data_IF_336816032526
#
_entry.id   IF_336816032526
#
_cell.length_a   1.000
_cell.length_b   1.000
_cell.length_c   1.000
_cell.angle_alpha   90.00
_cell.angle_beta   90.00
_cell.angle_gamma   90.00
#
_symmetry.space_group_name_H-M   'P 1'
#
loop_
_entity.id
_entity.type
_entity.pdbx_description
1 polymer ?
#
# COMPACT_ATOMS: atom_id res chain seq x y z
N UNK A 1 -20.50 2.06 10.17
CA UNK A 1 -21.06 1.17 11.74
C UNK A 1 -21.78 1.70 12.03
N UNK A 2 -23.05 0.54 12.87
CA UNK A 2 -24.75 0.85 12.84
C UNK A 2 -24.41 0.91 14.46
N UNK A 3 -24.22 1.92 15.12
CA UNK A 3 -24.23 2.49 16.05
C UNK A 3 -25.13 1.69 17.31
N UNK A 4 -26.05 1.21 16.86
CA UNK A 4 -26.83 0.10 17.57
C UNK A 4 -27.63 -0.97 17.13
N UNK A 5 -26.86 -2.06 17.67
CA UNK A 5 -27.67 -3.59 16.84
C UNK A 5 -28.38 -3.46 18.23
N UNK A 6 -29.24 -3.22 18.65
CA UNK A 6 -30.35 -2.75 19.96
C UNK A 6 -31.50 -3.08 19.43
N UNK A 7 -31.81 -3.89 18.34
CA UNK A 7 -33.46 -3.45 18.11
C UNK A 7 -33.75 -5.31 18.19
N UNK A 8 -34.65 -5.97 18.94
CA UNK A 8 -35.46 -5.80 19.61
C UNK A 8 -35.64 -6.43 20.47
N UNK A 9 -35.83 -5.57 21.87
CA UNK A 9 -36.41 -6.29 23.22
C UNK A 9 -38.40 -6.54 23.04
N UNK A 10 -38.60 -7.93 23.37
CA UNK A 10 -40.20 -8.24 22.81
C UNK A 10 -40.69 -9.25 22.44
N UNK A 11 -40.74 -10.41 23.23
CA UNK A 11 -41.52 -11.05 23.60
C UNK A 11 -40.58 -12.70 24.50
N UNK A 12 -41.14 -12.60 24.93
CA UNK A 12 -40.81 -13.87 26.56
C UNK A 12 -40.85 -15.42 25.79
N UNK A 13 -40.45 -15.76 24.20
CA UNK A 13 -41.23 -17.02 24.04
C UNK A 13 -39.67 -17.29 23.09
N UNK A 14 -38.95 -18.02 23.45
CA UNK A 14 -37.30 -17.96 23.13
C UNK A 14 -37.14 -17.77 21.37
N UNK A 15 -35.85 -17.94 20.59
CA UNK A 15 -35.43 -17.99 19.40
C UNK A 15 -35.14 -16.58 18.72
N UNK A 16 -34.99 -15.22 19.45
CA UNK A 16 -34.95 -13.97 18.46
C UNK A 16 -33.05 -13.69 18.71
N UNK A 17 -32.37 -14.62 18.54
CA UNK A 17 -30.88 -14.18 18.23
C UNK A 17 -30.67 -13.44 16.95
N UNK A 18 -30.04 -12.66 16.77
CA UNK A 18 -29.55 -11.92 15.77
C UNK A 18 -28.41 -13.12 14.91
N UNK A 19 -28.75 -12.96 13.67
CA UNK A 19 -27.34 -13.61 12.74
C UNK A 19 -26.44 -13.18 12.55
N UNK A 20 -25.02 -13.55 12.55
CA UNK A 20 -23.55 -13.06 11.99
C UNK A 20 -23.09 -13.94 10.75
N UNK A 21 -22.92 -13.97 10.11
CA UNK A 21 -21.94 -14.50 8.80
C UNK A 21 -20.73 -13.42 8.88
N UNK A 22 -19.50 -14.18 9.51
CA UNK A 22 -18.17 -13.63 9.81
C UNK A 22 -17.23 -14.76 9.27
N UNK A 23 -16.39 -14.51 8.20
CA UNK A 23 -15.36 -15.29 7.71
C UNK A 23 -13.98 -14.44 7.84
N UNK A 24 -12.79 -15.28 8.22
CA UNK A 24 -11.68 -14.71 8.61
C UNK A 24 -10.69 -15.20 8.04
N UNK A 25 -9.44 -14.61 7.87
CA UNK A 25 -8.11 -15.20 7.07
C UNK A 25 -7.50 -15.98 7.92
N UNK A 26 -6.49 -17.28 7.85
CA UNK A 26 -5.63 -17.63 8.93
C UNK A 26 -4.71 -16.77 9.55
N UNK A 27 -5.22 -15.72 9.29
CA UNK A 27 -3.87 -14.61 10.10
C UNK A 27 -5.22 -13.55 11.24
N UNK A 28 -6.17 -14.03 11.65
CA UNK A 28 -7.32 -13.82 12.24
C UNK A 28 -7.87 -12.11 11.76
N UNK A 29 -7.40 -11.84 10.31
CA UNK A 29 -7.69 -10.86 9.82
C UNK A 29 -9.44 -11.12 9.34
N UNK A 30 -10.57 -9.97 9.33
CA UNK A 30 -12.09 -9.73 8.86
C UNK A 30 -11.71 -9.58 7.25
N UNK A 31 -12.25 -11.07 6.59
CA UNK A 31 -12.66 -11.02 5.25
C UNK A 31 -13.84 -10.27 5.30
N UNK A 32 -14.82 -10.81 5.77
CA UNK A 32 -16.16 -10.53 5.83
C UNK A 32 -17.12 -10.22 6.77
N UNK A 33 -17.63 -9.28 7.23
CA UNK A 33 -18.60 -9.51 8.36
C UNK A 33 -20.21 -8.88 7.76
N UNK A 34 -21.15 -9.87 8.24
CA UNK A 34 -22.22 -8.99 7.94
C UNK A 34 -23.56 -9.72 9.09
N UNK A 35 -23.28 -8.64 10.18
CA UNK A 35 -24.59 -9.03 11.74
C UNK A 35 -25.43 -8.43 11.55
N UNK A 36 -26.26 -9.05 12.66
CA UNK A 36 -27.64 -8.02 13.07
C UNK A 36 -28.65 -8.43 11.98
N UNK A 37 -28.71 -9.42 11.18
CA UNK A 37 -29.95 -10.28 10.51
C UNK A 37 -30.97 -11.33 10.75
N UNK A 38 -32.14 -10.75 10.81
CA UNK A 38 -33.04 -11.50 11.16
C UNK A 38 -32.77 -13.05 11.68
N UNK A 39 -33.74 -14.25 12.30
CA UNK A 39 -33.60 -15.17 12.29
C UNK A 39 -34.28 -16.01 11.01
N UNK A 40 -33.64 -16.87 10.13
CA UNK A 40 -34.33 -17.02 8.91
C UNK A 40 -33.78 -16.25 7.60
N UNK A 41 -33.08 -15.38 7.74
CA UNK A 41 -32.87 -14.51 6.40
C UNK A 41 -31.28 -15.36 5.64
N UNK A 42 -31.59 -15.80 4.60
CA UNK A 42 -30.74 -16.41 3.93
C UNK A 42 -29.30 -15.91 3.65
N UNK A 43 -28.40 -16.81 3.94
CA UNK A 43 -27.20 -16.70 3.63
C UNK A 43 -26.93 -15.59 2.40
N UNK A 44 -26.13 -14.40 2.82
CA UNK A 44 -25.38 -13.69 2.02
C UNK A 44 -25.18 -13.92 0.74
N UNK A 45 -25.37 -13.54 -0.50
CA UNK A 45 -25.13 -14.09 -1.86
C UNK A 45 -22.97 -14.52 -2.17
N UNK A 46 -22.99 -13.39 -1.22
CA UNK A 46 -21.00 -12.88 -0.79
C UNK A 46 -20.75 -13.79 -0.23
N UNK A 47 -20.92 -14.04 0.90
CA UNK A 47 -20.90 -15.23 2.47
C UNK A 47 -20.73 -16.63 1.34
N UNK A 48 -21.32 -16.76 0.64
CA UNK A 48 -21.67 -18.12 0.06
C UNK A 48 -20.45 -17.84 -1.48
N UNK A 49 -20.12 -17.39 -1.75
CA UNK A 49 -18.53 -17.44 -3.04
C UNK A 49 -17.25 -17.29 -2.22
N UNK A 50 -16.97 -17.28 -0.61
CA UNK A 50 -15.99 -17.58 0.17
C UNK A 50 -15.60 -18.73 0.33
N UNK A 51 -14.42 -19.23 -0.22
CA UNK A 51 -14.03 -20.88 -0.52
C UNK A 51 -12.76 -20.62 0.95
N UNK A 52 -12.98 -21.97 1.68
CA UNK A 52 -11.67 -22.42 2.22
C UNK A 52 -10.48 -22.72 1.82
N UNK A 53 -9.45 -21.72 2.40
CA UNK A 53 -8.18 -21.99 1.56
C UNK A 53 -8.06 -21.44 0.42
N UNK A 54 -8.96 -20.46 0.08
CA UNK A 54 -8.59 -19.25 -1.01
C UNK A 54 -7.27 -18.34 -0.35
N UNK A 55 -6.85 -18.09 -1.21
CA UNK A 55 -5.36 -16.67 -0.99
C UNK A 55 -6.24 -15.35 -0.34
N UNK A 56 -5.84 -14.79 1.12
CA UNK A 56 -6.35 -13.68 1.19
C UNK A 56 -4.95 -12.56 0.92
N UNK A 57 -5.64 -11.26 1.19
CA UNK A 57 -4.40 -10.45 0.73
C UNK A 57 -5.60 -8.59 1.46
N UNK A 58 -4.58 -8.31 2.57
CA UNK A 58 -4.86 -7.46 2.71
C UNK A 58 -3.95 -6.08 3.31
N UNK A 59 -4.97 -4.83 3.19
CA UNK A 59 -3.95 -3.21 3.23
C UNK A 59 -3.76 -2.90 4.89
N UNK A 60 -2.81 -2.64 4.37
CA UNK A 60 -2.57 -1.81 6.03
C UNK A 60 -2.03 -0.52 5.72
N UNK A 61 -2.08 0.35 6.61
CA UNK A 61 -1.40 1.73 6.64
C UNK A 61 0.28 1.51 7.40
N UNK A 62 0.97 2.50 6.60
CA UNK A 62 2.50 2.31 7.31
C UNK A 62 2.86 3.91 7.32
N UNK A 63 3.76 4.47 8.01
CA UNK A 63 4.79 6.06 7.89
C UNK A 63 5.75 5.63 7.00
N UNK A 64 5.57 6.24 5.52
CA UNK A 64 6.20 6.35 4.13
C UNK A 64 7.78 7.48 4.01
N UNK A 65 8.29 7.09 5.09
CA UNK A 65 9.38 8.51 5.03
C UNK A 65 9.97 9.27 3.92
N UNK A 66 10.19 8.06 3.00
CA UNK A 66 10.77 8.01 1.56
C UNK A 66 9.89 9.37 0.82
N UNK A 67 9.17 8.78 0.86
CA UNK A 67 7.40 9.59 0.15
C UNK A 67 7.64 10.88 0.73
N UNK A 68 7.88 11.07 2.05
CA UNK A 68 7.74 12.14 3.02
C UNK A 68 9.11 13.34 2.66
N UNK A 69 10.15 12.50 2.41
CA UNK A 69 11.06 13.49 1.90
C UNK A 69 11.52 13.53 0.25
N UNK A 70 11.21 14.75 -0.87
CA UNK A 70 11.39 15.05 -1.91
C UNK A 70 12.31 15.02 -2.73
N UNK A 71 13.37 15.64 -1.77
CA UNK A 71 14.93 15.58 -2.20
C UNK A 71 15.74 14.45 -1.61
N UNK A 72 14.80 13.33 -0.84
CA UNK A 72 15.84 11.99 -0.83
C UNK A 72 16.64 11.97 -2.43
N UNK A 73 18.16 10.97 -2.19
CA UNK A 73 18.70 10.59 -3.48
C UNK A 73 17.88 9.22 -3.80
N UNK A 74 16.69 8.75 -2.66
CA UNK A 74 16.39 7.43 -3.23
C UNK A 74 15.26 7.99 -4.06
N UNK A 75 15.11 9.06 -4.48
CA UNK A 75 14.01 9.57 -5.35
C UNK A 75 14.22 9.92 -6.59
N UNK A 76 13.93 9.01 -7.84
CA UNK A 76 14.09 9.31 -8.72
C UNK A 76 13.30 10.03 -9.91
N UNK A 77 13.75 10.97 -10.50
CA UNK A 77 12.79 11.88 -10.79
C UNK A 77 12.99 11.80 -12.57
N UNK A 78 11.97 11.82 -13.38
CA UNK A 78 12.28 12.23 -15.28
C UNK A 78 12.53 11.30 -15.95
N UNK A 79 12.35 10.07 -15.45
CA UNK A 79 12.40 8.61 -16.35
C UNK A 79 11.34 8.16 -16.62
N UNK A 80 9.98 8.01 -15.75
CA UNK A 80 8.60 7.85 -15.97
C UNK A 80 8.34 8.19 -16.92
N UNK A 81 8.52 9.82 -17.01
CA UNK A 81 7.72 10.73 -18.81
C UNK A 81 7.78 9.90 -19.80
N UNK A 82 9.44 9.36 -20.24
CA UNK A 82 9.56 8.53 -21.28
C UNK A 82 7.91 7.27 -21.50
N UNK A 83 7.56 6.61 -20.57
CA UNK A 83 7.08 5.79 -20.46
C UNK A 83 5.66 5.44 -20.35
N UNK A 84 4.82 6.83 -20.31
CA UNK A 84 3.73 7.35 -20.05
C UNK A 84 2.67 6.33 -20.76
N UNK A 85 1.62 6.01 -20.29
CA UNK A 85 0.56 5.16 -20.64
C UNK A 85 1.11 3.78 -21.23
N UNK A 86 2.63 2.97 -20.52
CA UNK A 86 2.99 1.74 -20.82
C UNK A 86 3.11 1.19 -19.65
N UNK A 87 2.89 2.42 -18.25
CA UNK A 87 3.35 1.99 -16.97
C UNK A 87 2.06 0.96 -16.04
N UNK A 88 1.60 0.30 -15.72
CA UNK A 88 0.46 -0.26 -14.97
C UNK A 88 0.11 0.57 -13.82
N UNK A 89 -1.02 0.59 -13.47
CA UNK A 89 -1.13 1.33 -12.06
C UNK A 89 -0.75 -0.01 -11.21
N UNK A 90 -0.39 0.74 -9.78
CA UNK A 90 -0.52 -0.41 -8.82
C UNK A 90 -1.21 -1.51 -8.56
N UNK A 91 -1.13 -2.48 -8.03
CA UNK A 91 -2.17 -3.39 -8.22
C UNK A 91 -2.90 -3.32 -6.59
N UNK A 92 -4.32 -3.01 -6.43
CA UNK A 92 -4.72 -3.21 -4.98
C UNK A 92 -5.78 -4.18 -4.90
N UNK A 93 -6.15 -4.49 -3.38
CA UNK A 93 -7.03 -5.48 -2.79
C UNK A 93 -8.21 -4.85 -3.56
N UNK A 94 -8.83 -5.73 -4.47
CA UNK A 94 -10.29 -5.81 -4.64
C UNK A 94 -11.15 -6.85 -3.82
N UNK A 95 -12.79 -6.69 -4.13
CA UNK A 95 -13.64 -7.48 -3.59
C UNK A 95 -13.06 -8.13 -1.69
N UNK A 96 -12.89 -7.21 -1.42
CA UNK A 96 -12.49 -7.00 -0.04
C UNK A 96 -10.79 -7.93 0.57
N UNK A 97 -10.81 -8.89 -0.48
CA UNK A 97 -9.73 -9.73 -0.02
C UNK A 97 -8.76 -10.59 -1.15
N UNK A 98 -9.40 -10.23 -2.64
CA UNK A 98 -8.77 -10.69 -3.42
C UNK A 98 -7.90 -9.51 -4.27
N UNK A 99 -6.64 -9.83 -5.32
CA UNK A 99 -5.66 -9.11 -5.76
C UNK A 99 -4.88 -9.73 -6.80
N UNK A 100 -4.80 -8.79 -8.02
CA UNK A 100 -4.34 -9.33 -9.11
C UNK A 100 -2.66 -8.81 -9.38
N UNK A 101 -2.13 -9.64 -8.99
CA UNK A 101 -0.51 -9.16 -8.89
C UNK A 101 0.36 -9.79 -9.93
N UNK A 102 -0.12 -10.78 -10.89
CA UNK A 102 0.30 -11.00 -12.58
C UNK A 102 0.08 -9.86 -13.54
N UNK A 103 0.46 -9.47 -13.62
CA UNK A 103 -0.05 -8.15 -14.92
C UNK A 103 1.05 -8.50 -15.72
N UNK A 104 0.15 -8.88 -17.18
CA UNK A 104 0.78 -8.58 -18.85
C UNK A 104 0.75 -7.44 -19.19
N UNK A 105 1.64 -6.25 -19.72
CA UNK A 105 1.09 -5.34 -20.17
C UNK A 105 2.42 -5.23 -21.36
N UNK A 106 1.07 -5.02 -22.79
CA UNK A 106 1.31 -5.22 -23.76
C UNK A 106 1.67 -6.70 -24.54
N UNK A 107 1.57 -7.27 -23.57
CA UNK A 107 2.05 -8.67 -24.26
C UNK A 107 0.66 -9.60 -23.79
N UNK A 108 0.05 -10.23 -24.55
CA UNK A 108 -0.77 -11.70 -24.26
C UNK A 108 -0.44 -12.80 -24.02
N UNK A 109 -0.42 -12.78 -22.76
CA UNK A 109 -0.32 -14.42 -21.67
C UNK A 109 -1.58 -14.94 -22.05
N UNK A 110 -1.88 -16.21 -23.06
CA UNK A 110 -2.91 -17.13 -22.54
C UNK A 110 -3.15 -17.43 -21.25
N UNK A 111 -2.26 -17.82 -20.41
CA UNK A 111 -1.97 -18.49 -19.13
C UNK A 111 -1.98 -17.25 -18.17
N UNK A 112 -2.24 -16.13 -18.23
CA UNK A 112 -2.21 -14.96 -17.41
C UNK A 112 -3.29 -15.00 -16.14
N UNK A 113 -4.26 -15.40 -15.97
CA UNK A 113 -5.15 -15.90 -15.01
C UNK A 113 -4.85 -16.77 -14.34
N UNK A 114 -4.05 -18.35 -14.54
CA UNK A 114 -4.17 -19.45 -13.98
C UNK A 114 -2.50 -19.08 -13.44
N UNK A 115 -1.71 -18.22 -13.52
CA UNK A 115 -0.46 -17.50 -13.05
C UNK A 115 -0.54 -16.58 -12.05
N UNK A 116 -1.87 -15.55 -12.67
CA UNK A 116 -2.30 -14.88 -10.88
C UNK A 116 -2.88 -15.88 -10.13
N UNK A 117 -3.37 -16.71 -10.08
CA UNK A 117 -3.62 -17.64 -9.14
C UNK A 117 -2.79 -18.15 -8.71
N UNK A 118 -2.00 -18.84 -9.13
CA UNK A 118 -0.55 -19.29 -8.41
C UNK A 118 -0.06 -19.06 -7.93
N UNK A 119 0.24 -17.53 -8.55
CA UNK A 119 1.17 -16.53 -7.79
C UNK A 119 0.15 -16.28 -6.20
N UNK A 120 -0.90 -16.34 -6.61
CA UNK A 120 -1.72 -15.47 -5.32
C UNK A 120 -1.66 -16.84 -4.10
N UNK A 121 -1.24 -18.26 -4.40
CA UNK A 121 -1.68 -19.16 -3.95
C UNK A 121 0.62 -19.14 -2.81
N UNK A 122 1.35 -18.54 -3.66
CA UNK A 122 2.70 -18.32 -3.57
C UNK A 122 2.36 -17.17 -2.41
N UNK A 123 1.63 -16.21 -2.98
CA UNK A 123 1.63 -15.24 -1.61
C UNK A 123 0.97 -15.63 0.01
N UNK A 124 -0.11 -16.02 -0.75
CA UNK A 124 -0.42 -16.65 0.61
C UNK A 124 0.59 -17.89 1.61
N UNK A 125 1.48 -18.43 1.24
CA UNK A 125 2.27 -19.26 1.86
C UNK A 125 4.07 -18.48 2.32
N UNK A 126 4.47 -17.50 1.47
CA UNK A 126 4.87 -16.21 1.43
C UNK A 126 4.44 -15.61 2.67
N UNK A 127 4.04 -14.53 1.96
CA UNK A 127 3.31 -13.34 2.95
C UNK A 127 3.39 -13.13 4.06
N UNK A 128 2.58 -14.22 4.76
CA UNK A 128 3.00 -14.22 6.77
C UNK A 128 4.38 -14.23 6.96
N UNK A 129 5.01 -15.70 6.43
CA UNK A 129 6.48 -15.84 7.30
C UNK A 129 7.54 -14.82 6.99
N UNK A 130 7.30 -14.07 5.44
CA UNK A 130 8.41 -13.42 5.11
C UNK A 130 7.77 -11.77 4.95
N UNK A 131 6.70 -11.46 5.54
CA UNK A 131 5.93 -10.59 5.42
C UNK A 131 6.07 -9.91 4.32
N UNK A 132 6.01 -10.83 2.59
CA UNK A 132 6.36 -9.94 1.48
C UNK A 132 5.11 -10.00 0.80
N UNK A 133 5.32 -9.25 -0.78
CA UNK A 133 4.03 -8.72 -1.31
C UNK A 133 4.55 -9.14 -2.84
N UNK A 134 4.71 -10.31 -3.43
CA UNK A 134 5.22 -10.72 -4.38
C UNK A 134 4.28 -10.18 -5.78
N UNK A 135 4.81 -9.21 -6.63
CA UNK A 135 4.40 -8.66 -7.95
C UNK A 135 4.84 -9.33 -8.92
N UNK A 136 4.50 -9.76 -10.24
CA UNK A 136 5.17 -9.98 -11.35
C UNK A 136 4.61 -9.55 -12.58
N UNK A 137 5.31 -8.91 -13.66
CA UNK A 137 5.14 -7.87 -14.55
C UNK A 137 5.88 -8.29 -15.33
N UNK A 138 4.60 -8.81 -17.08
CA UNK A 138 5.56 -9.36 -18.28
C UNK A 138 5.55 -8.28 -19.37
N UNK A 139 6.36 -7.73 -20.10
CA UNK A 139 6.28 -6.30 -20.79
C UNK A 139 6.66 -6.66 -22.00
N UNK A 140 5.85 -6.08 -23.57
CA UNK A 140 6.52 -5.43 -24.47
C UNK A 140 7.84 -4.95 -24.50
N UNK A 141 8.24 -3.90 -23.46
CA UNK A 141 8.49 -3.26 -23.77
C UNK A 141 10.53 -3.72 -23.43
N UNK A 142 11.35 -3.72 -24.49
CA UNK A 142 12.70 -4.07 -24.45
C UNK A 142 13.85 -3.39 -23.87
N UNK A 143 13.67 -1.82 -23.84
CA UNK A 143 14.22 -1.32 -22.75
C UNK A 143 14.46 -1.26 -21.14
N UNK A 144 15.22 -1.76 -20.44
CA UNK A 144 15.68 -2.23 -19.33
C UNK A 144 15.32 -0.67 -18.50
N UNK A 145 14.90 0.75 -18.99
CA UNK A 145 14.77 2.21 -18.33
C UNK A 145 13.72 1.42 -17.64
N UNK A 146 12.85 0.68 -18.34
CA UNK A 146 11.85 0.74 -17.86
C UNK A 146 11.14 0.32 -16.48
N UNK A 147 12.44 -0.36 -16.16
CA UNK A 147 12.48 -0.81 -14.63
C UNK A 147 12.28 0.48 -14.24
N UNK A 148 13.31 1.75 -14.27
CA UNK A 148 13.89 2.72 -13.47
C UNK A 148 12.43 3.29 -13.63
N UNK A 149 12.00 3.68 -14.85
CA UNK A 149 10.38 4.18 -14.86
C UNK A 149 9.32 3.68 -14.05
N UNK A 150 9.39 1.98 -13.77
CA UNK A 150 8.09 1.69 -12.90
C UNK A 150 9.21 2.11 -11.61
N UNK A 151 9.84 2.27 -10.89
CA UNK A 151 10.40 2.33 -9.84
C UNK A 151 10.04 3.50 -9.31
N UNK A 152 10.25 4.58 -9.90
CA UNK A 152 9.90 5.94 -10.10
C UNK A 152 8.19 6.39 -9.87
N UNK A 153 7.27 5.77 -11.00
CA UNK A 153 6.05 5.39 -11.41
C UNK A 153 5.07 5.18 -9.76
N UNK A 154 5.86 4.01 -9.01
CA UNK A 154 5.34 3.38 -7.86
C UNK A 154 6.28 4.09 -6.39
N UNK A 155 7.21 5.35 -6.80
CA UNK A 155 7.75 5.77 -5.70
C UNK A 155 9.14 4.22 -5.20
N UNK A 156 9.42 3.45 -5.63
CA UNK A 156 9.42 2.63 -5.13
C UNK A 156 9.30 1.23 -4.94
N UNK A 157 7.40 1.41 -4.79
CA UNK A 157 7.37 -0.03 -4.06
C UNK A 157 6.36 0.47 -2.64
N UNK A 158 6.02 -0.56 -2.44
CA UNK A 158 5.72 -0.59 -1.00
C UNK A 158 6.54 -1.21 -0.31
N UNK A 159 6.77 -1.25 1.50
CA UNK A 159 7.87 -1.52 2.26
C UNK A 159 8.01 -3.04 2.77
N UNK A 160 7.72 -3.73 2.00
CA UNK A 160 7.35 -5.53 1.68
C UNK A 160 7.34 -5.89 0.41
N UNK A 161 7.38 -4.95 -0.69
CA UNK A 161 7.16 -5.27 -1.80
C UNK A 161 8.22 -5.97 -2.61
N UNK A 162 8.35 -6.89 -3.91
CA UNK A 162 8.93 -7.65 -4.15
C UNK A 162 8.63 -8.02 -5.64
N UNK A 163 9.04 -6.88 -6.52
CA UNK A 163 8.42 -6.84 -7.95
C UNK A 163 9.04 -7.17 -8.88
N UNK A 164 9.07 -8.51 -9.36
CA UNK A 164 9.63 -8.82 -11.14
C UNK A 164 8.62 -8.04 -12.08
N UNK A 165 9.88 -7.58 -12.84
CA UNK A 165 9.56 -7.39 -13.83
C UNK A 165 10.82 -8.07 -15.12
N UNK A 166 10.00 -8.62 -16.19
CA UNK A 166 10.62 -9.24 -17.21
C UNK A 166 10.14 -8.13 -18.90
N UNK A 167 10.95 -8.11 -19.69
CA UNK A 167 10.66 -7.22 -20.72
C UNK A 167 10.90 -8.52 -21.90
N UNK A 168 10.05 -8.90 -22.87
CA UNK A 168 9.98 -9.75 -23.50
C UNK A 168 9.04 -9.09 -24.50
N UNK A 169 9.96 -8.40 -25.53
CA UNK A 169 9.36 -7.53 -27.01
C UNK A 169 9.01 -8.17 -27.82
N UNK A 170 9.32 -9.56 -27.62
CA UNK A 170 9.00 -10.38 -29.14
C UNK A 170 8.90 -12.16 -28.13
N UNK A 171 7.52 -12.06 -27.43
CA UNK A 171 7.22 -12.96 -26.48
C UNK A 171 7.12 -14.07 -27.74
N UNK A 172 7.50 -15.31 -26.80
CA UNK A 172 8.14 -15.77 -25.76
C UNK A 172 9.62 -15.45 -24.99
N UNK A 173 9.99 -14.72 -25.89
CA UNK A 173 11.59 -14.57 -25.35
C UNK A 173 11.96 -13.67 -24.57
N UNK A 174 12.67 -13.67 -23.48
CA UNK A 174 13.19 -12.87 -22.34
C UNK A 174 14.02 -12.22 -23.17
N UNK A 175 13.69 -10.72 -22.96
CA UNK A 175 15.22 -9.56 -23.62
C UNK A 175 15.97 -9.18 -22.17
N UNK A 176 15.05 -9.23 -21.13
CA UNK A 176 15.71 -8.53 -19.64
C UNK A 176 15.11 -8.70 -18.95
N UNK A 177 15.24 -8.98 -17.31
CA UNK A 177 14.53 -9.47 -16.29
C UNK A 177 15.20 -8.35 -15.30
N UNK A 178 14.25 -7.83 -14.48
CA UNK A 178 14.62 -6.73 -13.18
C UNK A 178 13.92 -6.99 -11.85
N UNK A 179 14.38 -6.88 -10.81
CA UNK A 179 13.71 -6.49 -9.89
C UNK A 179 13.86 -5.12 -8.57
N UNK A 180 12.67 -5.05 -8.54
CA UNK A 180 12.55 -3.86 -7.53
C UNK A 180 11.86 -4.43 -6.08
N UNK A 181 13.05 -4.24 -4.99
CA UNK A 181 12.28 -4.68 -3.58
C UNK A 181 13.29 -3.83 -2.78
N UNK A 182 12.59 -3.49 -1.40
CA UNK A 182 13.49 -2.70 -0.24
C UNK A 182 13.83 -3.38 0.39
N UNK A 183 14.11 -5.41 -0.05
CA UNK A 183 15.02 -6.15 1.01
C UNK A 183 16.31 -5.74 1.06
N UNK A 184 16.93 -6.43 2.67
CA UNK A 184 18.56 -6.28 2.53
C UNK A 184 19.19 -6.79 2.19
N UNK A 185 19.15 -7.60 1.36
CA UNK A 185 19.88 -8.66 1.14
C UNK A 185 19.38 -8.94 -0.55
N UNK A 186 20.05 -7.87 -1.55
CA UNK A 186 20.35 -7.85 -2.95
C UNK A 186 20.91 -9.05 -3.56
N UNK A 187 21.29 -9.90 -2.89
CA UNK A 187 21.41 -11.61 -3.75
C UNK A 187 20.54 -11.76 -4.14
N UNK A 188 19.01 -11.46 -3.47
CA UNK A 188 18.04 -12.05 -3.79
C UNK A 188 17.27 -11.41 -5.28
N UNK A 189 17.87 -10.30 -5.12
CA UNK A 189 17.28 -9.66 -6.69
C UNK A 189 18.14 -10.40 -7.78
N UNK A 190 19.69 -10.31 -7.38
CA UNK A 190 20.21 -10.48 -8.69
C UNK A 190 20.33 -12.00 -9.05
N UNK A 191 20.17 -13.17 -7.99
CA UNK A 191 19.94 -14.52 -7.95
C UNK A 191 18.00 -14.70 -8.77
N UNK A 192 17.57 -13.66 -8.34
CA UNK A 192 15.95 -14.06 -9.35
C UNK A 192 16.04 -13.55 -10.83
N UNK A 193 17.04 -12.21 -11.19
CA UNK A 193 17.20 -11.93 -11.92
C UNK A 193 17.74 -12.59 -13.26
N UNK A 194 18.94 -13.15 -12.61
CA UNK A 194 19.87 -14.42 -13.38
C UNK A 194 19.74 -15.59 -13.50
N UNK A 195 18.47 -16.07 -12.53
CA UNK A 195 18.15 -17.53 -12.86
C UNK A 195 16.93 -17.27 -14.15
N UNK A 196 16.15 -16.21 -13.86
CA UNK A 196 14.90 -15.74 -15.15
C UNK A 196 15.88 -15.33 -16.17
N UNK A 197 16.71 -14.92 -16.72
CA UNK A 197 17.68 -14.83 -17.78
C UNK A 197 18.06 -16.20 -18.35
N UNK A 198 18.26 -16.64 -17.42
CA UNK A 198 19.02 -18.05 -17.81
C UNK A 198 17.95 -19.15 -18.27
N UNK A 199 16.64 -18.88 -17.78
CA UNK A 199 15.45 -19.41 -18.55
C UNK A 199 15.23 -19.43 -20.26
N UNK A 200 15.80 -18.10 -21.10
CA UNK A 200 15.62 -17.75 -21.93
C UNK A 200 14.50 -17.43 -22.48
N UNK A 201 13.64 -18.30 -22.25
CA UNK A 201 11.83 -17.89 -22.94
C UNK A 201 11.23 -18.12 -21.71
N UNK A 202 10.17 -17.67 -21.86
CA UNK A 202 9.08 -17.25 -20.35
C UNK A 202 8.37 -18.13 -20.12
N UNK A 203 8.55 -19.18 -19.32
CA UNK A 203 8.00 -20.13 -18.51
C UNK A 203 7.40 -19.59 -17.25
N UNK A 204 6.42 -19.14 -17.08
CA UNK A 204 5.43 -18.67 -16.28
C UNK A 204 5.24 -20.06 -14.64
N UNK A 205 5.38 -21.16 -15.00
CA UNK A 205 5.39 -21.70 -13.59
C UNK A 205 6.89 -22.02 -13.19
N UNK A 206 8.07 -22.10 -13.76
CA UNK A 206 9.15 -21.89 -13.23
C UNK A 206 9.49 -20.61 -12.84
N UNK A 207 8.91 -19.36 -13.55
CA UNK A 207 9.17 -18.03 -13.56
C UNK A 207 9.24 -18.19 -11.72
N UNK A 208 7.59 -18.26 -11.73
CA UNK A 208 7.22 -18.26 -10.26
C UNK A 208 7.56 -19.51 -9.06
N UNK A 209 8.29 -20.60 -9.86
CA UNK A 209 9.07 -21.69 -8.54
C UNK A 209 10.42 -20.72 -8.41
N UNK A 210 10.95 -20.58 -9.81
CA UNK A 210 12.20 -19.54 -9.16
C UNK A 210 12.45 -18.45 -8.29
N UNK A 211 11.04 -17.73 -8.29
CA UNK A 211 11.24 -16.25 -7.27
C UNK A 211 10.67 -17.30 -6.17
N UNK A 212 9.75 -17.96 -5.77
CA UNK A 212 9.16 -18.58 -4.47
C UNK A 212 10.63 -19.16 -3.69
N UNK A 213 11.39 -20.37 -4.77
CA UNK A 213 12.58 -20.66 -3.95
C UNK A 213 13.63 -19.26 -3.29
N UNK A 214 14.01 -18.58 -4.10
CA UNK A 214 14.99 -17.15 -3.52
C UNK A 214 14.22 -16.45 -2.56
N UNK A 215 13.17 -15.99 -2.47
CA UNK A 215 12.55 -15.58 -1.47
C UNK A 215 12.12 -16.45 -0.27
N UNK A 216 11.74 -17.60 -0.43
CA UNK A 216 11.74 -18.75 0.59
C UNK A 216 13.17 -18.60 1.44
N UNK A 217 14.35 -18.54 0.84
CA UNK A 217 15.62 -18.82 1.36
C UNK A 217 16.23 -17.73 1.85
N UNK A 218 16.13 -16.50 1.00
CA UNK A 218 16.84 -15.56 1.44
C UNK A 218 16.44 -14.21 1.58
N UNK A 219 15.21 -14.42 1.31
CA UNK A 219 14.59 -12.75 1.39
C UNK A 219 14.39 -12.20 2.71
N UNK A 220 14.73 -11.08 3.20
CA UNK A 220 14.82 -10.39 4.65
C UNK A 220 13.98 -8.82 4.05
N UNK A 221 13.00 -8.66 4.78
CA UNK A 221 12.33 -7.53 4.93
C UNK A 221 13.64 -6.67 5.32
N UNK A 222 13.31 -5.52 4.71
CA UNK A 222 14.03 -4.05 5.68
C UNK A 222 12.49 -3.70 6.31
N UNK A 223 13.10 -3.31 7.96
CA UNK A 223 11.92 -2.41 8.58
C UNK A 223 11.83 -1.09 8.48
N UNK A 224 10.66 -0.28 8.56
CA UNK A 224 10.58 0.94 8.37
C UNK A 224 11.84 1.91 9.34
N UNK A 225 11.86 1.16 10.21
CA UNK A 225 12.84 2.14 11.31
C UNK A 225 13.83 2.16 10.57
N UNK A 226 14.85 1.65 9.77
CA UNK A 226 15.47 1.94 9.53
C UNK A 226 15.50 2.91 8.46
N UNK A 227 14.81 3.52 8.37
CA UNK A 227 14.47 4.62 7.14
C UNK A 227 14.15 6.77 7.96
N UNK A 228 14.40 6.12 9.29
CA UNK A 228 13.03 7.25 10.31
C UNK A 228 14.71 8.15 10.75
N UNK A 229 15.89 8.36 10.22
CA UNK A 229 16.84 9.22 10.05
C UNK A 229 16.57 10.32 9.02
N UNK A 230 15.87 9.58 8.12
CA UNK A 230 14.98 10.78 6.84
C UNK A 230 14.14 11.51 7.47
N UNK A 231 13.37 11.86 8.93
CA UNK A 231 12.49 11.85 9.30
C UNK A 231 13.19 13.67 9.27
N UNK A 232 14.44 13.91 9.97
CA UNK A 232 15.18 14.93 10.42
C UNK A 232 15.58 15.50 9.00
N UNK A 233 14.75 15.30 8.19
CA UNK A 233 15.42 16.09 6.63
C UNK A 233 13.44 16.31 6.08
N UNK A 234 12.79 15.79 6.77
CA UNK A 234 11.14 16.52 6.29
C UNK A 234 11.18 17.79 6.50
N UNK A 235 11.17 18.43 5.43
CA UNK A 235 10.53 19.86 5.54
C UNK A 235 9.16 20.28 5.32
N UNK A 236 8.28 20.74 5.71
CA UNK A 236 6.10 20.79 5.96
C UNK A 236 6.36 21.52 4.37
N UNK A 237 6.04 21.22 3.49
CA UNK A 237 5.33 21.94 2.64
C UNK A 237 4.93 23.35 2.39
N UNK A 238 5.62 24.05 1.53
CA UNK A 238 5.98 25.43 1.35
C UNK A 238 4.67 26.17 1.36
N UNK A 239 3.16 25.21 1.02
CA UNK A 239 1.61 26.09 1.34
C UNK A 239 1.35 25.50 2.92
N UNK A 240 1.90 24.99 3.74
CA UNK A 240 1.86 25.02 5.53
C UNK A 240 2.48 26.10 5.91
N UNK A 241 4.32 25.97 5.60
CA UNK A 241 4.69 27.31 5.97
C UNK A 241 3.49 28.44 5.68
N UNK A 242 3.40 28.96 4.70
CA UNK A 242 2.68 30.37 4.26
C UNK A 242 0.80 29.96 4.77
N UNK A 243 0.71 28.85 5.19
CA UNK A 243 -0.74 28.73 6.02
C UNK A 243 -0.29 29.47 7.93
N UNK A 244 0.41 28.46 8.23
CA UNK A 244 1.15 29.08 9.55
C UNK A 244 1.26 30.76 9.36
N UNK A 245 2.24 31.04 8.61
CA UNK A 245 2.24 32.11 8.95
C UNK A 245 1.52 33.74 8.46
N UNK A 246 0.27 32.86 7.42
CA UNK A 246 -0.57 33.83 7.14
C UNK A 246 -1.96 33.58 8.81
N UNK A 247 -2.12 32.37 9.08
CA UNK A 247 -2.58 32.33 10.47
C UNK A 247 -1.91 33.26 11.86
N UNK A 248 -0.36 33.01 12.05
CA UNK A 248 0.38 33.81 12.79
C UNK A 248 -0.09 35.32 12.48
N UNK A 249 -0.01 35.84 11.77
CA UNK A 249 -0.96 37.46 10.98
C UNK A 249 -1.79 37.54 11.18
N UNK A 250 -2.89 36.80 11.17
CA UNK A 250 -4.59 36.72 11.38
C UNK A 250 -4.45 37.14 13.10
N UNK A 251 -4.38 35.93 13.85
CA UNK A 251 -4.49 35.78 15.12
C UNK A 251 -3.48 37.14 15.78
N UNK A 252 -2.56 37.89 15.25
CA UNK A 252 -1.92 39.08 16.16
C UNK A 252 -2.78 40.22 15.85
N UNK A 253 -3.52 39.89 14.53
CA UNK A 253 -4.26 41.41 13.96
C UNK A 253 -5.24 41.18 14.77
N UNK A 254 -6.30 39.89 15.03
CA UNK A 254 -7.05 39.95 16.07
C UNK A 254 -7.02 40.23 17.16
N UNK A 255 -6.25 40.21 18.22
CA UNK A 255 -5.29 39.85 19.18
C UNK A 255 -4.83 41.38 19.32
N UNK A 256 -4.39 42.61 18.19
CA UNK A 256 -3.93 43.73 18.12
C UNK A 256 -5.88 44.70 18.52
N UNK A 257 -6.45 43.90 17.22
CA UNK A 257 -7.81 44.87 17.12
C UNK A 257 -8.39 44.68 18.65
N UNK A 258 -8.16 43.34 18.99
CA UNK A 258 -9.11 43.10 20.45
C UNK A 258 -8.80 44.27 21.53
N UNK A 259 -6.88 44.09 21.69
CA UNK A 259 -6.64 44.80 22.95
C UNK A 259 -7.21 46.37 21.97
N UNK A 260 -6.97 47.02 20.92
CA UNK A 260 -7.43 48.08 21.23
C UNK A 260 -8.73 48.62 21.23
N UNK A 261 -9.61 47.85 21.70
CA UNK A 261 -10.96 47.83 21.70
C UNK A 261 -11.13 47.69 23.01
N UNK A 262 -10.87 47.04 23.94
CA UNK A 262 -11.12 46.26 25.26
C UNK A 262 -9.43 47.05 26.01
N UNK A 263 -9.07 47.84 25.95
CA UNK A 263 -7.76 48.76 26.40
C UNK A 263 -7.52 48.00 27.95
N UNK A 264 -6.74 47.13 28.19
CA UNK A 264 -6.66 46.85 29.51
C UNK A 264 -5.65 47.63 30.60
N UNK A 265 -4.99 48.25 30.26
CA UNK A 265 -4.08 49.31 30.69
C UNK A 265 -4.78 50.67 30.93
N UNK A 266 -6.10 51.31 30.46
CA UNK A 266 -6.54 52.84 30.87
C UNK A 266 -7.16 52.34 32.77
N UNK A 267 -7.15 51.13 32.91
CA UNK A 267 -7.49 51.26 34.64
C UNK A 267 -6.24 51.57 36.09
N UNK A 268 -5.29 51.10 35.47
CA UNK A 268 -3.57 51.97 35.80
C UNK A 268 -3.62 53.23 35.78
N UNK A 269 -3.73 54.11 35.19
CA UNK A 269 -3.31 55.50 34.80
C UNK A 269 -4.16 56.47 35.78
N UNK A 270 -5.49 55.66 37.08
CA UNK A 270 -6.30 56.48 37.54
C UNK A 270 -5.75 56.46 39.15
N UNK A 271 -4.78 55.51 39.13
CA UNK A 271 -3.98 55.58 40.51
C UNK A 271 -3.69 57.01 40.92
N UNK A 272 -3.97 58.07 40.94
CA UNK A 272 -3.53 59.64 41.17
C UNK A 272 -1.85 59.34 42.41
N UNK A 273 -1.28 60.48 41.85
CA UNK A 273 -0.19 61.07 42.49
C UNK A 273 -0.98 61.90 43.46
N UNK A 274 -1.23 60.94 45.15
CA UNK A 274 -0.88 61.92 45.88
C UNK A 274 -0.06 62.67 46.08
N UNK A 275 0.07 63.68 46.44
CA UNK A 275 1.27 65.09 46.45
C UNK A 275 0.84 65.42 48.25
N UNK A 276 2.19 64.57 48.66
CA UNK A 276 2.73 64.82 50.00
C UNK A 276 2.38 66.51 50.93
#
# INVERSE_FOLDING_TARGET
>A
ECDTCYRHGGRKTGWNGDMTWDAHSSNQEHVYHNGCNSPGTLTPARWSQITIGEPTAFEHSFTNYIKANPDSVLRRAGVAAQFTGALPAYPRVHDHYRAQRFLAVGVAIPEADALNARLSVVNAELGSPRQVNLTVIVTNVGDQMYLEALTEHWLGGKKNDLVVVIGAPEFPTIAWAGVMSWTRVEEVKLGIRDRIMGLGTFDGGKVLDIIASEVSDKFVRRPMADFEYLKATIEPPEWAQWTLFALGLLIAAVLQAYFWRNDPFETSARYGYRRW
#
